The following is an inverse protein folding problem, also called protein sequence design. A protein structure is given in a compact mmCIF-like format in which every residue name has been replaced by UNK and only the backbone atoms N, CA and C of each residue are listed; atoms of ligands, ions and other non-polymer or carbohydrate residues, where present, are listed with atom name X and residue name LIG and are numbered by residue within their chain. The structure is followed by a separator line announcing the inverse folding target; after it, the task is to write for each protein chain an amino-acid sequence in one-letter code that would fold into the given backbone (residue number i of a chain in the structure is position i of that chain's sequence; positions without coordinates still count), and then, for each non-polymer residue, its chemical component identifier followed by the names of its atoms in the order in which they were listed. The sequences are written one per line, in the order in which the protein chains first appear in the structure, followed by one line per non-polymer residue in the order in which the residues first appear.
data_IF_890878157532
#
_entry.id   IF_890878157532
#
_cell.length_a   1.000
_cell.length_b   1.000
_cell.length_c   1.000
_cell.angle_alpha   90.00
_cell.angle_beta   90.00
_cell.angle_gamma   90.00
#
_symmetry.space_group_name_H-M   'P 1'
#
loop_
_entity.id
_entity.type
_entity.pdbx_description
1 polymer ?
#
# COMPACT_ATOMS: atom_id res chain seq x y z
N UNK A 1 -2.84 8.91 -8.57
CA UNK A 1 -1.39 8.46 -9.92
C UNK A 1 -0.49 9.49 -9.47
N UNK A 2 0.80 8.85 -9.54
CA UNK A 2 1.81 9.79 -9.47
C UNK A 2 2.09 10.91 -10.69
N UNK A 3 1.76 10.11 -11.38
CA UNK A 3 2.02 11.47 -12.92
C UNK A 3 1.28 12.87 -12.56
N UNK A 4 0.01 11.75 -12.49
CA UNK A 4 -1.23 13.25 -12.37
C UNK A 4 -0.90 14.38 -10.84
N UNK A 5 -0.34 13.56 -10.24
CA UNK A 5 0.03 14.69 -8.31
C UNK A 5 1.28 15.44 -9.02
N UNK A 6 2.16 15.04 -9.94
CA UNK A 6 3.37 15.92 -9.71
C UNK A 6 2.13 16.75 -11.40
N UNK A 7 1.72 16.42 -12.34
CA UNK A 7 1.05 17.34 -13.15
C UNK A 7 0.30 18.59 -12.36
N UNK A 8 -0.96 17.99 -11.37
CA UNK A 8 -1.52 19.14 -10.76
C UNK A 8 -0.75 19.88 -9.69
N UNK A 9 0.08 19.55 -9.03
CA UNK A 9 1.13 20.83 -8.20
C UNK A 9 2.05 21.30 -9.21
N UNK A 10 2.50 21.14 -10.03
CA UNK A 10 3.12 21.72 -11.19
C UNK A 10 2.07 23.25 -11.81
N UNK A 11 1.26 22.71 -11.88
CA UNK A 11 0.00 23.37 -12.36
C UNK A 11 -0.20 24.71 -11.51
N UNK A 12 -0.58 24.14 -10.53
CA UNK A 12 -0.11 25.32 -9.08
C UNK A 12 0.38 26.09 -9.15
N UNK A 13 2.38 25.64 -8.89
CA UNK A 13 3.11 26.41 -9.48
C UNK A 13 3.16 27.40 -9.89
N UNK A 14 2.77 27.22 -10.85
CA UNK A 14 3.10 28.11 -12.56
C UNK A 14 1.74 29.08 -11.97
N UNK A 15 0.64 28.55 -11.37
CA UNK A 15 -0.84 29.53 -11.42
C UNK A 15 -0.22 30.58 -10.87
N UNK A 16 0.57 30.30 -9.29
CA UNK A 16 0.45 31.12 -8.18
C UNK A 16 1.94 31.63 -8.33
N UNK A 17 2.50 31.25 -9.34
CA UNK A 17 4.21 32.15 -9.92
C UNK A 17 3.99 33.09 -10.61
N UNK A 18 2.68 33.23 -11.24
CA UNK A 18 2.12 34.19 -12.20
C UNK A 18 1.72 35.25 -12.04
N UNK A 19 1.20 35.22 -10.80
CA UNK A 19 1.13 37.11 -10.03
C UNK A 19 1.08 36.98 -8.11
N UNK A 20 1.68 37.90 -7.82
CA UNK A 20 1.56 37.42 -6.51
C UNK A 20 -0.14 37.75 -5.99
N UNK A 21 -0.73 37.71 -6.64
CA UNK A 21 -2.29 38.16 -5.98
C UNK A 21 -3.26 36.83 -6.54
N UNK A 22 -2.49 36.09 -6.73
CA UNK A 22 -3.01 34.72 -7.46
C UNK A 22 -3.28 33.67 -6.13
N UNK A 23 -4.23 32.68 -6.15
CA UNK A 23 -4.54 31.81 -4.75
C UNK A 23 -5.16 31.00 -5.58
N UNK A 24 -4.32 29.86 -5.04
CA UNK A 24 -5.25 28.19 -5.58
C UNK A 24 -5.93 27.83 -4.43
N UNK A 25 -7.01 27.40 -4.10
CA UNK A 25 -8.02 26.75 -3.69
C UNK A 25 -8.45 25.37 -3.68
N UNK A 26 -7.76 24.55 -2.79
CA UNK A 26 -7.59 22.79 -3.13
C UNK A 26 -8.86 22.32 -2.33
N UNK A 27 -9.44 21.67 -2.89
CA UNK A 27 -10.63 20.94 -1.66
C UNK A 27 -10.82 19.65 -1.94
N UNK A 28 -11.31 18.97 -1.15
CA UNK A 28 -11.90 17.03 -1.47
C UNK A 28 -13.11 17.57 -0.68
N UNK A 29 -13.57 16.25 -0.28
CA UNK A 29 -14.72 15.93 0.57
C UNK A 29 -14.99 16.63 1.77
N UNK A 30 -13.56 15.83 2.40
CA UNK A 30 -13.49 16.72 3.58
C UNK A 30 -12.19 17.86 3.98
N UNK A 31 -11.68 18.31 3.09
CA UNK A 31 -10.59 19.21 3.43
C UNK A 31 -9.42 18.68 4.13
N UNK A 32 -9.29 17.11 4.41
CA UNK A 32 -8.29 16.74 5.21
C UNK A 32 -7.29 15.95 4.25
N UNK A 33 -7.40 14.31 3.88
CA UNK A 33 -6.22 13.57 3.27
C UNK A 33 -5.85 14.06 1.87
N UNK A 34 -7.12 13.98 0.80
CA UNK A 34 -6.59 14.26 -0.34
C UNK A 34 -6.26 15.78 -0.48
N UNK A 35 -6.54 16.81 0.23
CA UNK A 35 -6.09 17.77 -0.03
C UNK A 35 -4.94 18.21 1.01
N UNK A 36 -4.26 17.16 1.92
CA UNK A 36 -3.43 17.60 2.74
C UNK A 36 -2.12 17.05 1.99
N UNK A 37 -2.63 16.05 1.28
CA UNK A 37 -1.60 15.53 0.65
C UNK A 37 -0.59 15.99 -0.97
N UNK A 38 -1.85 16.71 -1.27
CA UNK A 38 -1.29 17.82 -2.67
C UNK A 38 -0.74 19.07 -1.99
N UNK A 39 -1.76 19.66 -1.23
CA UNK A 39 -0.90 21.01 -0.17
C UNK A 39 0.48 20.69 0.52
N UNK A 40 0.73 19.20 1.08
CA UNK A 40 1.97 19.33 1.24
C UNK A 40 2.75 19.09 0.13
N UNK A 41 2.59 18.16 -0.98
CA UNK A 41 3.35 18.19 -2.01
C UNK A 41 3.86 19.82 -2.81
N UNK A 42 2.96 20.82 -2.79
CA UNK A 42 2.91 22.00 -2.80
C UNK A 42 3.69 22.63 -2.16
N UNK A 43 3.32 22.61 -0.94
CA UNK A 43 4.68 23.21 -0.40
C UNK A 43 5.58 23.01 0.20
N UNK A 44 6.52 21.78 -0.54
CA UNK A 44 7.83 21.09 -0.82
C UNK A 44 7.89 21.74 -2.28
N UNK A 45 7.02 22.23 -3.62
CA UNK A 45 7.30 22.54 -4.46
C UNK A 45 7.96 24.18 -4.79
N UNK A 46 7.15 25.03 -3.62
CA UNK A 46 6.67 26.40 -3.47
C UNK A 46 8.39 26.24 -2.39
N UNK A 47 8.84 25.77 -2.22
CA UNK A 47 10.51 25.71 -0.49
C UNK A 47 9.91 26.10 0.61
N UNK A 48 8.38 26.12 0.86
CA UNK A 48 8.29 26.19 2.26
C UNK A 48 8.58 25.10 3.46
N UNK A 49 9.19 24.01 2.98
CA UNK A 49 9.34 23.20 3.50
C UNK A 49 10.46 22.28 2.83
N UNK A 50 11.27 21.50 3.83
CA UNK A 50 12.53 20.88 3.05
C UNK A 50 12.64 19.32 2.97
N UNK A 51 11.41 19.19 3.83
CA UNK A 51 10.96 17.40 3.75
C UNK A 51 9.75 17.18 3.68
N UNK A 52 9.67 16.10 3.34
CA UNK A 52 7.84 15.66 3.46
C UNK A 52 6.93 15.51 5.10
N UNK A 53 8.25 15.25 6.08
CA UNK A 53 7.29 15.20 7.20
C UNK A 53 7.04 16.83 7.82
N UNK A 54 7.94 17.64 7.31
CA UNK A 54 7.88 19.06 7.96
C UNK A 54 6.23 19.55 6.82
N UNK A 55 6.26 19.33 5.76
CA UNK A 55 5.31 19.57 5.06
C UNK A 55 4.11 19.14 5.42
N UNK A 56 3.66 17.90 5.84
CA UNK A 56 3.11 17.07 6.26
C UNK A 56 2.68 17.76 7.65
N UNK A 57 3.39 17.98 8.45
CA UNK A 57 3.44 18.74 9.79
C UNK A 57 2.89 20.43 10.10
N UNK A 58 3.41 21.07 8.70
CA UNK A 58 2.61 22.39 8.36
C UNK A 58 1.47 22.06 8.22
N UNK A 59 1.04 21.33 7.23
CA UNK A 59 -0.42 21.44 6.44
C UNK A 59 -0.97 21.07 8.43
N UNK A 60 -1.05 19.94 8.44
CA UNK A 60 -1.80 19.51 10.15
C UNK A 60 -1.98 20.67 10.97
N UNK A 61 -1.07 20.81 11.15
CA UNK A 61 -0.76 22.23 12.70
C UNK A 61 -1.93 23.32 11.60
N UNK A 62 -1.62 23.68 10.47
CA UNK A 62 -2.49 25.07 10.43
C UNK A 62 -3.94 24.17 10.08
N UNK A 63 -4.73 22.90 9.43
CA UNK A 63 -5.83 22.35 9.10
C UNK A 63 -6.42 21.83 10.44
N UNK A 64 -5.83 21.12 11.09
CA UNK A 64 -5.88 20.10 12.27
C UNK A 64 -5.80 20.61 13.62
N UNK A 65 -6.83 20.43 14.84
CA UNK A 65 -6.88 20.81 15.98
C UNK A 65 -5.85 19.84 17.18
N UNK A 66 -5.98 18.58 16.42
CA UNK A 66 -5.78 17.83 16.95
C UNK A 66 -4.39 16.73 15.74
N UNK A 67 -3.78 17.99 14.99
CA UNK A 67 -2.69 17.67 14.63
C UNK A 67 -3.09 16.27 13.19
N UNK A 68 -3.80 15.49 13.19
CA UNK A 68 -4.28 14.65 12.14
C UNK A 68 -4.39 15.41 10.96
N UNK A 69 -3.19 15.78 10.17
CA UNK A 69 -4.06 16.28 8.63
C UNK A 69 -4.15 14.70 7.70
N UNK A 70 -3.20 14.55 7.19
CA UNK A 70 -3.10 13.20 5.98
C UNK A 70 -2.88 12.17 7.12
N UNK A 71 -3.14 11.38 7.52
CA UNK A 71 -3.00 9.84 8.07
C UNK A 71 -3.22 8.58 7.36
N UNK A 72 -3.94 8.44 6.06
CA UNK A 72 -3.77 7.52 5.91
C UNK A 72 -1.97 6.91 4.53
N UNK A 73 -1.54 5.89 5.18
CA UNK A 73 -0.29 5.69 5.18
C UNK A 73 0.19 5.94 3.62
N UNK A 74 -0.86 4.89 2.91
CA UNK A 74 -0.55 5.50 1.19
C UNK A 74 0.13 6.95 0.81
N UNK A 75 -1.10 8.09 1.58
CA UNK A 75 -0.78 9.31 1.61
C UNK A 75 0.40 9.80 1.18
N UNK A 76 1.07 9.60 2.77
CA UNK A 76 1.93 9.81 3.72
C UNK A 76 3.10 9.75 2.69
N UNK A 77 3.30 7.71 2.30
CA UNK A 77 4.03 7.74 0.78
C UNK A 77 4.67 8.19 -0.37
N UNK A 78 3.27 8.98 -0.56
CA UNK A 78 3.26 9.57 -1.88
C UNK A 78 3.76 11.15 -2.01
N UNK A 79 3.59 11.59 -0.48
CA UNK A 79 3.91 12.98 -0.25
C UNK A 79 5.61 12.83 -0.09
N UNK A 80 6.11 11.71 -0.08
CA UNK A 80 7.85 10.91 0.12
C UNK A 80 8.09 10.98 -1.10
N UNK A 81 7.45 10.18 -1.80
CA UNK A 81 7.71 10.13 -3.46
C UNK A 81 8.00 11.29 -4.02
N UNK A 82 6.91 12.38 -3.65
CA UNK A 82 7.07 13.32 -4.34
C UNK A 82 8.23 14.43 -3.76
N UNK A 83 8.61 14.28 -2.64
CA UNK A 83 9.70 14.76 -2.39
C UNK A 83 11.32 13.84 -2.58
N UNK A 84 11.00 12.92 -3.40
CA UNK A 84 12.30 12.38 -3.98
C UNK A 84 11.80 12.74 -5.50
N UNK A 85 11.02 12.48 -6.04
CA UNK A 85 10.54 13.24 -7.19
C UNK A 85 11.57 14.44 -7.59
N UNK A 86 10.88 15.76 -6.60
CA UNK A 86 11.66 16.70 -6.93
C UNK A 86 13.85 16.50 -6.61
N UNK A 87 13.69 15.85 -5.67
CA UNK A 87 15.65 15.91 -5.48
C UNK A 87 15.89 15.32 -6.57
N UNK A 88 15.49 14.08 -7.72
CA UNK A 88 16.26 13.53 -8.42
C UNK A 88 15.77 14.06 -10.06
N UNK A 89 14.95 15.27 -10.03
CA UNK A 89 14.37 16.31 -10.83
C UNK A 89 13.68 15.79 -12.14
N UNK A 90 13.35 14.16 -12.22
CA UNK A 90 12.67 13.20 -13.20
C UNK A 90 11.47 12.38 -12.32
N UNK A 91 10.86 11.59 -12.84
CA UNK A 91 10.11 10.57 -12.07
C UNK A 91 10.59 9.20 -12.98
N UNK A 92 11.24 8.69 -12.10
CA UNK A 92 11.88 7.48 -12.25
C UNK A 92 10.22 6.52 -12.75
N UNK A 93 10.66 5.87 -14.61
CA UNK A 93 9.85 5.00 -14.99
C UNK A 93 10.51 3.77 -14.78
N UNK A 94 10.41 2.86 -14.39
CA UNK A 94 10.47 1.38 -14.15
C UNK A 94 9.30 0.30 -14.47
N UNK A 95 9.21 -0.41 -15.51
CA UNK A 95 8.36 -1.91 -14.77
C UNK A 95 9.28 -2.87 -14.14
N UNK A 96 8.64 -3.22 -13.05
CA UNK A 96 9.01 -4.27 -11.88
C UNK A 96 7.98 -5.69 -11.76
N UNK A 97 8.24 -6.35 -11.87
CA UNK A 97 8.17 -7.94 -11.60
C UNK A 97 7.78 -8.03 -10.42
N UNK A 98 6.41 -8.54 -9.63
CA UNK A 98 6.30 -8.91 -8.57
C UNK A 98 6.45 -10.26 -8.47
N UNK A 99 7.06 -10.78 -7.36
CA UNK A 99 7.72 -12.25 -7.41
C UNK A 99 6.84 -13.10 -5.84
N UNK A 100 7.12 -12.45 -5.15
CA UNK A 100 6.05 -12.75 -4.27
C UNK A 100 5.84 -11.52 -2.92
N UNK A 101 4.42 -11.92 -2.13
CA UNK A 101 4.44 -11.66 -1.26
C UNK A 101 4.31 -12.30 0.36
N UNK A 102 5.00 -12.09 1.37
CA UNK A 102 4.81 -12.84 2.50
C UNK A 102 4.17 -12.24 3.41
N UNK A 103 3.09 -12.48 4.77
CA UNK A 103 2.83 -11.68 5.33
C UNK A 103 3.46 -12.10 6.90
N UNK A 104 4.44 -11.90 7.68
CA UNK A 104 4.80 -12.56 9.09
C UNK A 104 4.22 -12.06 10.05
N UNK A 105 3.91 -13.27 11.04
CA UNK A 105 3.15 -13.12 11.98
C UNK A 105 1.56 -13.22 11.72
N UNK A 106 1.04 -13.34 10.75
CA UNK A 106 -0.37 -13.38 10.64
C UNK A 106 -0.78 -14.36 11.76
N UNK A 107 -2.18 -13.88 12.20
CA UNK A 107 -2.73 -14.64 13.03
C UNK A 107 -3.72 -15.89 12.48
N UNK A 108 -3.38 -17.23 13.02
CA UNK A 108 -4.19 -18.23 12.38
C UNK A 108 -5.24 -18.26 12.07
N UNK A 109 -6.22 -17.57 12.58
CA UNK A 109 -7.81 -17.33 12.53
C UNK A 109 -8.22 -16.72 11.21
N UNK A 110 -7.37 -16.56 10.68
CA UNK A 110 -7.36 -15.89 9.19
C UNK A 110 -6.61 -16.68 8.00
N UNK A 111 -6.86 -17.68 7.81
CA UNK A 111 -6.80 -18.39 6.76
C UNK A 111 -6.81 -18.44 5.44
N UNK A 112 -8.53 -17.77 5.14
CA UNK A 112 -8.45 -17.81 3.88
C UNK A 112 -8.87 -16.10 3.27
N UNK A 113 -7.17 -16.25 3.18
CA UNK A 113 -6.64 -14.85 2.71
C UNK A 113 -6.11 -15.33 1.05
N UNK A 114 -6.82 -14.20 0.39
CA UNK A 114 -6.32 -13.35 -0.85
C UNK A 114 -5.39 -12.47 -1.33
N UNK A 115 -4.39 -12.15 -1.95
CA UNK A 115 -3.54 -11.16 -2.71
C UNK A 115 -4.56 -11.08 -4.32
N UNK A 116 -5.19 -9.69 -4.45
CA UNK A 116 -5.60 -8.83 -5.61
C UNK A 116 -4.48 -7.63 -5.69
N UNK A 117 -4.52 -7.41 -7.12
CA UNK A 117 -3.20 -6.03 -7.31
C UNK A 117 -4.40 -5.40 -8.79
N UNK A 118 -4.90 -4.31 -8.42
CA UNK A 118 -4.87 -2.74 -9.59
C UNK A 118 -3.97 -2.30 -10.00
N UNK A 119 -4.31 -1.38 -11.00
CA UNK A 119 -3.74 -0.18 -11.09
C UNK A 119 -4.37 0.68 -10.82
N UNK A 120 -3.78 2.14 -11.43
CA UNK A 120 -4.34 3.36 -10.95
C UNK A 120 -5.52 3.99 -11.39
N UNK A 121 -6.20 3.13 -12.51
CA UNK A 121 -7.32 3.51 -12.80
C UNK A 121 -8.78 1.89 -12.02
N UNK A 122 -8.20 1.65 -11.67
CA UNK A 122 -8.97 0.65 -10.92
C UNK A 122 -8.94 -0.65 -11.43
N UNK A 123 -8.34 -0.66 -12.52
CA UNK A 123 -8.10 -2.43 -13.52
C UNK A 123 -7.75 -3.37 -12.77
N UNK A 124 -8.15 -4.75 -12.53
CA UNK A 124 -7.27 -6.06 -12.33
C UNK A 124 -5.85 -6.29 -12.95
N UNK A 125 -4.80 -6.39 -12.40
CA UNK A 125 -3.60 -6.73 -12.94
C UNK A 125 -3.53 -8.32 -12.15
N UNK A 126 -3.75 -8.12 -11.08
CA UNK A 126 -3.87 -9.57 -10.35
C UNK A 126 -5.57 -9.93 -10.11
N UNK A 127 -5.99 -11.03 -10.08
CA UNK A 127 -6.97 -11.40 -9.41
C UNK A 127 -6.95 -12.55 -8.69
N UNK A 128 -7.91 -12.65 -7.78
CA UNK A 128 -7.90 -13.10 -6.27
C UNK A 128 -6.97 -14.16 -6.01
N UNK A 129 -5.51 -14.16 -5.78
CA UNK A 129 -4.36 -15.31 -5.29
C UNK A 129 -4.31 -15.68 -4.41
N UNK A 130 -4.78 -16.57 -4.31
CA UNK A 130 -4.32 -17.79 -2.61
C UNK A 130 -2.97 -18.10 -2.54
N UNK A 131 -2.82 -18.05 -0.82
CA UNK A 131 -1.42 -18.29 -0.17
C UNK A 131 -1.29 -19.97 -0.99
N UNK A 132 0.48 -19.79 -0.66
CA UNK A 132 0.86 -21.34 -0.47
C UNK A 132 0.95 -21.87 0.68
N UNK A 133 0.49 -22.88 0.78
CA UNK A 133 0.97 -23.47 2.54
C UNK A 133 2.57 -23.63 3.14
N UNK A 134 2.58 -22.81 3.59
CA UNK A 134 3.92 -22.96 4.48
C UNK A 134 4.06 -24.17 5.39
N UNK A 135 4.82 -24.68 5.05
CA UNK A 135 5.35 -25.76 6.59
C UNK A 135 5.86 -25.57 7.05
N UNK A 136 5.73 -25.55 9.11
CA UNK A 136 6.37 -25.20 10.08
C UNK A 136 7.51 -25.88 10.15
N UNK A 137 8.47 -26.00 8.76
CA UNK A 137 9.71 -26.54 8.52
C UNK A 137 11.27 -25.51 7.90
N UNK A 138 12.01 -25.63 8.45
CA UNK A 138 13.25 -25.08 8.28
C UNK A 138 14.37 -25.70 7.14
N UNK A 139 13.32 -26.64 6.65
CA UNK A 139 13.94 -27.57 5.91
C UNK A 139 13.42 -27.59 4.13
N UNK A 140 14.56 -27.44 3.37
CA UNK A 140 13.82 -27.19 1.78
C UNK A 140 13.57 -28.48 1.09
N UNK A 141 12.60 -29.68 1.87
CA UNK A 141 12.17 -30.73 1.05
C UNK A 141 10.53 -30.83 1.22
N UNK A 142 9.87 -30.78 -0.05
CA UNK A 142 8.76 -31.55 -0.64
C UNK A 142 7.50 -32.15 0.69
N UNK A 143 7.12 -31.19 1.33
CA UNK A 143 6.24 -32.18 1.92
C UNK A 143 4.68 -31.02 2.27
N UNK A 144 3.94 -30.82 1.18
CA UNK A 144 2.56 -30.04 1.24
C UNK A 144 1.76 -30.46 2.22
N UNK A 145 2.06 -29.92 3.72
CA UNK A 145 1.03 -30.01 4.88
C UNK A 145 -0.06 -29.03 5.02
N UNK A 146 -1.34 -29.67 4.93
CA UNK A 146 -2.87 -28.63 4.92
C UNK A 146 -2.03 -28.28 6.58
N UNK A 147 -3.02 -26.53 6.26
CA UNK A 147 -3.20 -25.72 7.55
C UNK A 147 -3.89 -25.92 8.61
N UNK A 148 -5.13 -27.82 8.26
CA UNK A 148 -5.97 -28.00 9.07
C UNK A 148 -5.28 -28.98 10.31
N UNK A 149 -3.90 -28.87 10.24
CA UNK A 149 -3.63 -29.62 11.76
C UNK A 149 -3.04 -28.63 12.78
N UNK A 150 -4.07 -28.60 13.51
CA UNK A 150 -2.78 -27.25 14.83
C UNK A 150 -2.38 -28.62 15.40
N UNK A 151 -1.47 -28.88 15.57
CA UNK A 151 -0.28 -29.71 16.85
C UNK A 151 -0.72 -28.84 18.06
N UNK A 152 -1.52 -29.45 19.35
CA UNK A 152 -1.28 -28.73 20.59
C UNK A 152 0.03 -28.95 20.81
N UNK A 153 0.23 -26.96 21.02
CA UNK A 153 1.31 -26.43 21.05
C UNK A 153 2.06 -25.04 19.57
N UNK A 154 1.63 -25.47 19.13
CA UNK A 154 1.82 -24.71 18.00
C UNK A 154 1.43 -22.99 18.10
N UNK A 155 2.41 -22.47 17.56
CA UNK A 155 2.28 -20.75 17.67
C UNK A 155 0.77 -20.72 17.17
N UNK A 156 0.45 -19.15 17.98
CA UNK A 156 -1.09 -18.81 17.16
C UNK A 156 -0.94 -17.64 16.26
N UNK A 157 0.12 -17.79 15.68
CA UNK A 157 0.66 -17.27 14.43
C UNK A 157 1.95 -17.67 13.04
N UNK A 158 1.44 -17.65 11.65
CA UNK A 158 1.94 -18.33 11.13
C UNK A 158 2.79 -17.27 10.00
N UNK A 159 3.15 -17.79 9.01
CA UNK A 159 3.43 -16.59 7.72
C UNK A 159 2.73 -17.70 7.03
N UNK A 160 2.26 -16.52 5.58
CA UNK A 160 1.78 -16.49 5.00
C UNK A 160 2.26 -16.24 3.73
N UNK A 161 2.32 -17.09 2.80
CA UNK A 161 3.55 -17.06 1.26
C UNK A 161 2.50 -16.82 0.06
N UNK A 162 2.56 -15.75 -0.47
CA UNK A 162 1.93 -15.49 -2.03
C UNK A 162 3.08 -15.71 -3.38
N UNK A 163 3.16 -16.81 -3.64
CA UNK A 163 4.15 -16.75 -4.63
C UNK A 163 3.81 -16.72 -5.82
N UNK A 164 4.16 -15.97 -6.49
CA UNK A 164 3.48 -15.37 -8.35
C UNK A 164 3.97 -16.17 -9.08
N UNK A 165 5.42 -16.80 -8.96
CA UNK A 165 6.31 -17.35 -9.90
C UNK A 165 5.70 -18.46 -10.74
N UNK A 166 5.05 -19.17 -10.42
CA UNK A 166 3.85 -20.05 -10.71
C UNK A 166 2.59 -19.93 -11.24
N UNK A 167 2.30 -18.66 -11.45
CA UNK A 167 0.95 -18.26 -12.16
C UNK A 167 1.00 -18.77 -13.09
N UNK A 168 0.01 -19.69 -14.13
CA UNK A 168 0.43 -19.59 -15.63
C UNK A 168 0.11 -18.28 -16.43
N UNK A 169 -0.47 -17.22 -15.88
CA UNK A 169 -0.50 -15.85 -16.16
C UNK A 169 1.12 -15.29 -16.58
N UNK A 170 2.26 -15.68 -15.79
CA UNK A 170 3.92 -15.33 -15.36
C UNK A 170 3.87 -14.36 -14.18
N UNK A 171 5.06 -14.04 -14.25
CA UNK A 171 5.00 -12.97 -13.33
C UNK A 171 4.18 -11.52 -13.53
N UNK A 172 3.49 -11.04 -12.99
CA UNK A 172 2.81 -9.91 -12.74
C UNK A 172 3.71 -8.25 -13.08
N UNK A 173 3.66 -8.03 -14.03
CA UNK A 173 4.44 -6.86 -14.76
C UNK A 173 3.68 -5.89 -14.28
N UNK A 174 4.37 -4.86 -13.31
CA UNK A 174 3.84 -4.12 -12.70
C UNK A 174 4.42 -2.78 -13.47
N UNK A 175 3.36 -1.54 -13.35
CA UNK A 175 4.05 -0.10 -14.03
C UNK A 175 3.39 1.07 -13.37
N UNK A 176 4.47 2.07 -13.44
CA UNK A 176 3.23 3.11 -12.46
C UNK A 176 3.20 2.68 -10.89
N UNK A 177 1.49 3.50 -10.91
CA UNK A 177 1.08 2.97 -9.69
C UNK A 177 0.62 2.53 -9.65
N UNK A 178 0.35 1.33 -8.38
CA UNK A 178 -0.26 -0.11 -8.63
C UNK A 178 -0.77 0.21 -6.77
N UNK A 179 -1.82 -1.06 -6.43
CA UNK A 179 -2.26 -0.99 -5.20
C UNK A 179 -2.23 -2.57 -4.69
N UNK A 180 -1.64 -3.26 -4.00
CA UNK A 180 -1.53 -4.65 -3.76
C UNK A 180 -2.94 -4.55 -2.48
N UNK A 181 -3.64 -5.44 -2.42
CA UNK A 181 -5.10 -5.81 -1.85
C UNK A 181 -4.38 -6.87 -1.04
N UNK A 182 -4.50 -7.59 0.58
CA UNK A 182 -4.94 -8.69 0.69
C UNK A 182 -6.12 -8.27 1.53
N UNK A 183 -7.33 -10.03 0.92
CA UNK A 183 -8.84 -9.91 1.08
C UNK A 183 -8.93 -11.38 1.79
N UNK A 184 -9.93 -10.66 2.67
CA UNK A 184 -10.42 -12.23 2.84
C UNK A 184 -11.64 -12.87 2.54
N UNK A 185 -11.04 -14.00 2.05
CA UNK A 185 -11.88 -14.39 1.12
C UNK A 185 -13.04 -15.24 1.88
N UNK A 186 -14.69 -15.22 0.83
CA UNK A 186 -15.75 -15.92 1.54
C UNK A 186 -15.39 -17.33 1.90
N UNK A 187 -16.36 -18.15 2.81
CA UNK A 187 -15.87 -19.51 3.25
C UNK A 187 -16.75 -20.03 2.06
N UNK A 188 -15.98 -21.68 1.79
CA UNK A 188 -16.63 -21.99 0.51
C UNK A 188 -18.11 -22.73 0.62
N UNK A 189 -18.42 -22.89 1.54
CA UNK A 189 -19.32 -23.39 2.14
C UNK A 189 -21.19 -22.34 2.30
N UNK A 190 -20.97 -21.32 1.97
CA UNK A 190 -21.68 -20.48 2.79
C UNK A 190 -23.56 -19.98 1.95
N UNK A 191 -23.16 -20.43 0.39
CA UNK A 191 -24.39 -20.35 -0.44
C UNK A 191 -24.65 -19.07 -0.73
N UNK A 192 -24.24 -17.82 -0.44
CA UNK A 192 -24.80 -16.74 -0.51
C UNK A 192 -23.07 -15.59 -1.05
N UNK A 193 -23.67 -15.32 -1.93
CA UNK A 193 -22.58 -14.44 -2.73
C UNK A 193 -21.94 -13.16 -1.70
N UNK A 194 -20.82 -13.39 -0.59
CA UNK A 194 -20.13 -12.65 0.39
C UNK A 194 -19.28 -11.54 -0.61
N UNK A 195 -19.23 -10.47 -0.90
CA UNK A 195 -17.99 -10.15 -1.57
C UNK A 195 -16.91 -10.25 -0.73
N UNK A 196 -15.99 -10.32 -1.25
CA UNK A 196 -14.48 -10.38 -0.82
C UNK A 196 -14.11 -8.84 -0.09
N UNK A 197 -13.82 -9.28 1.20
CA UNK A 197 -13.26 -7.97 2.04
C UNK A 197 -12.17 -7.82 2.29
N UNK A 198 -11.42 -6.46 1.99
CA UNK A 198 -10.18 -6.13 2.04
C UNK A 198 -9.91 -5.94 3.39
N UNK A 199 -8.53 -6.95 3.79
CA UNK A 199 -8.39 -6.32 4.94
C UNK A 199 -7.50 -5.41 5.25
N UNK A 200 -6.46 -4.98 4.47
CA UNK A 200 -5.56 -3.77 4.18
C UNK A 200 -5.15 -3.86 3.01
N UNK A 201 -4.94 -2.65 2.48
CA UNK A 201 -4.08 -2.45 1.15
C UNK A 201 -2.85 -1.26 1.75
N UNK A 202 -2.04 -0.90 -0.01
CA UNK A 202 -0.96 -0.06 0.21
C UNK A 202 -0.75 0.09 -1.04
N UNK A 203 -0.77 1.17 -1.44
CA UNK A 203 -0.43 1.83 -2.97
C UNK A 203 1.39 2.29 -3.08
N UNK A 204 1.56 1.47 -3.90
CA UNK A 204 2.65 1.79 -4.42
C UNK A 204 3.19 2.93 -6.08
N UNK A 205 5.00 3.13 -6.30
CA UNK A 205 4.69 3.58 -7.76
C UNK A 205 5.74 2.64 -7.74
N UNK A 206 5.89 1.76 -8.96
CA UNK A 206 7.06 1.15 -9.69
C UNK A 206 8.34 1.78 -9.46
N UNK A 207 8.56 3.05 -9.94
CA UNK A 207 9.56 3.69 -9.93
C UNK A 207 10.91 3.97 -8.82
N UNK A 208 9.70 3.38 -7.83
CA UNK A 208 10.52 4.01 -6.37
C UNK A 208 10.24 2.49 -5.79
N UNK A 209 10.26 1.58 -6.15
CA UNK A 209 9.85 -0.15 -5.07
C UNK A 209 11.72 -0.55 -4.97
N UNK A 210 12.14 -0.64 -4.05
CA UNK A 210 13.32 -1.50 -3.98
C UNK A 210 12.87 -3.38 -4.44
N UNK A 211 14.06 -3.94 -4.58
CA UNK A 211 14.51 -5.10 -4.67
C UNK A 211 13.25 -6.08 -3.40
N UNK A 212 13.39 -5.74 -2.32
CA UNK A 212 13.01 -6.12 -1.54
C UNK A 212 12.26 -5.03 -0.73
N UNK A 213 11.02 -4.79 -0.26
CA UNK A 213 10.08 -4.12 0.30
C UNK A 213 9.44 -4.37 1.73
N UNK A 214 9.96 -4.22 2.37
CA UNK A 214 9.33 -4.24 4.19
C UNK A 214 8.59 -3.55 4.29
N UNK A 215 6.84 -3.75 4.86
CA UNK A 215 6.00 -3.04 5.10
C UNK A 215 5.48 -3.51 6.91
N UNK A 216 5.81 -2.07 7.93
CA UNK A 216 5.13 -2.64 9.16
C UNK A 216 3.52 -2.33 8.55
N UNK A 217 2.94 -2.87 10.28
CA UNK A 217 1.64 -2.54 10.28
C UNK A 217 1.02 -0.65 9.99
N UNK A 218 1.99 -0.02 10.42
CA UNK A 218 2.12 1.60 10.68
C UNK A 218 1.76 1.92 9.07
N UNK A 219 2.29 1.02 8.32
CA UNK A 219 2.25 1.48 6.54
C UNK A 219 1.26 0.80 5.79
N UNK A 220 0.37 0.17 6.27
CA UNK A 220 -0.48 -0.34 5.74
C UNK A 220 -2.10 0.23 5.91
N UNK A 221 -2.97 0.73 4.85
CA UNK A 221 -4.09 1.19 4.74
C UNK A 221 -5.35 0.18 5.23
N UNK A 222 -5.94 0.32 6.20
CA UNK A 222 -7.29 -0.80 7.11
C UNK A 222 -8.27 -0.02 6.71
N UNK A 223 -8.79 -0.76 6.36
CA UNK A 223 -10.19 -0.20 6.58
C UNK A 223 -10.39 -0.60 7.62
N UNK A 224 -11.57 1.30 7.46
CA UNK A 224 -12.34 1.47 9.46
C UNK A 224 -13.36 0.85 9.52
N UNK A 225 -14.17 0.06 8.36
CA UNK A 225 -15.43 -0.71 8.36
C UNK A 225 -15.04 -1.87 9.00
N UNK A 226 -13.62 -2.96 8.79
CA UNK A 226 -12.79 -4.03 8.76
C UNK A 226 -12.53 -4.29 9.91
N UNK A 227 -13.43 -4.38 11.38
CA UNK A 227 -13.45 -4.69 12.68
C UNK A 227 -12.82 -6.18 12.53
N UNK A 228 -12.68 -7.09 11.75
CA UNK A 228 -11.55 -8.30 11.88
C UNK A 228 -10.16 -8.25 11.41
N UNK A 229 -9.91 -7.36 10.75
CA UNK A 229 -8.38 -7.03 10.29
C UNK A 229 -7.42 -6.60 11.18
N UNK A 230 -7.71 -5.32 12.04
CA UNK A 230 -7.40 -5.62 13.53
C UNK A 230 -7.02 -6.74 14.49
N UNK A 231 -7.70 -8.03 14.41
CA UNK A 231 -6.93 -8.67 15.07
C UNK A 231 -6.74 -9.88 14.12
N UNK A 232 -6.27 -9.85 13.36
CA UNK A 232 -5.66 -10.32 12.40
C UNK A 232 -3.87 -9.73 12.80
N UNK A 233 -3.71 -8.26 12.96
CA UNK A 233 -2.11 -7.93 12.60
C UNK A 233 -1.97 -8.00 14.17
N UNK A 234 -0.38 -7.98 14.81
CA UNK A 234 0.08 -7.49 15.59
C UNK A 234 1.45 -6.50 15.46
N UNK A 235 1.84 -6.12 16.80
CA UNK A 235 2.88 -4.97 16.80
C UNK A 235 3.83 -5.28 15.41
N UNK A 236 4.28 -6.37 15.38
CA UNK A 236 5.52 -7.08 14.93
C UNK A 236 5.26 -7.58 13.55
N UNK A 237 3.66 -8.01 13.04
CA UNK A 237 3.66 -7.82 11.91
C UNK A 237 4.03 -7.29 10.61
N UNK A 238 4.43 -8.00 9.64
CA UNK A 238 5.13 -7.30 8.63
C UNK A 238 4.53 -8.12 7.28
N UNK A 239 4.60 -7.29 6.08
CA UNK A 239 4.37 -7.37 4.42
C UNK A 239 5.84 -7.49 3.94
N UNK A 240 6.28 -8.63 3.19
CA UNK A 240 7.52 -8.28 2.45
C UNK A 240 7.18 -8.78 1.31
N UNK A 241 7.31 -7.83 0.01
CA UNK A 241 7.03 -7.54 -1.14
C UNK A 241 8.56 -8.16 -2.02
N UNK A 242 8.78 -9.06 -2.83
CA UNK A 242 10.24 -9.00 -3.75
C UNK A 242 9.70 -9.02 -4.82
N UNK A 243 10.40 -8.05 -5.56
CA UNK A 243 10.28 -7.53 -6.76
C UNK A 243 11.89 -7.86 -7.81
N UNK A 244 11.25 -7.55 -8.88
CA UNK A 244 12.41 -8.03 -9.60
C UNK A 244 12.44 -7.26 -11.01
N UNK A 245 13.65 -6.65 -11.65
CA UNK A 245 13.69 -5.82 -12.33
C UNK A 245 14.47 -5.70 -13.92
#
# INVERSE_FOLDING_TARGET
PMQELCGLVEDQHRFLAACDQNVAAVHCKAGKGRTGMVIACLLLREGFAASAEEALALYAAKRTHDRKGVTIPSQLRYVQFYATFLRLGTLPRRQVLLRSVRLLHCHRAHRDLGLSICNSTGDMLLESCRPLLESDSEDDSENVASLNCISPGASKYAHVFFDLRHLETGLVALNNDFKVNINLLPPLCSGLCCPEQVCFSFWLYSGFVPRHLELSVDKLDFNRSARPAKKMVRKDFKVICTFEF
#
